data_IF_395911363978
#
_entry.id   IF_395911363978
#
_cell.length_a   1.000
_cell.length_b   1.000
_cell.length_c   1.000
_cell.angle_alpha   90.00
_cell.angle_beta   90.00
_cell.angle_gamma   90.00
#
_symmetry.space_group_name_H-M   'P 1'
#
loop_
_entity.id
_entity.type
_entity.pdbx_description
1 polymer ?
#
# COMPACT_ATOMS: atom_id res chain seq x y z
N UNK A 1 -15.75 -28.31 12.95
CA UNK A 1 -14.27 -29.23 12.91
C UNK A 1 -13.28 -28.40 11.79
N UNK A 2 -13.85 -27.97 11.06
CA UNK A 2 -13.20 -27.28 10.14
C UNK A 2 -12.79 -26.02 10.21
N UNK A 3 -13.36 -25.05 10.75
CA UNK A 3 -13.18 -23.48 11.43
C UNK A 3 -11.62 -23.50 12.17
N UNK A 4 -11.83 -24.56 13.21
CA UNK A 4 -10.85 -24.34 14.49
C UNK A 4 -9.59 -24.74 13.60
N UNK A 5 -9.28 -25.58 13.20
CA UNK A 5 -8.20 -26.24 12.24
C UNK A 5 -7.69 -25.41 11.29
N UNK A 6 -8.45 -24.48 10.47
CA UNK A 6 -7.99 -23.00 10.05
C UNK A 6 -7.65 -22.15 10.90
N UNK A 7 -8.16 -21.72 11.67
CA UNK A 7 -7.70 -20.74 12.69
C UNK A 7 -6.14 -20.86 13.41
N UNK A 8 -6.07 -22.35 13.96
CA UNK A 8 -4.91 -22.96 14.56
C UNK A 8 -3.66 -22.16 13.28
N UNK A 9 -4.13 -23.23 12.06
CA UNK A 9 -3.35 -22.90 11.08
C UNK A 9 -2.88 -21.15 10.75
N UNK A 10 -3.47 -20.28 10.69
CA UNK A 10 -3.85 -19.14 10.41
C UNK A 10 -2.41 -18.49 11.67
N UNK A 11 -2.75 -19.13 12.83
CA UNK A 11 -2.02 -18.75 13.90
C UNK A 11 -0.47 -18.88 14.02
N UNK A 12 -0.31 -20.62 13.09
CA UNK A 12 1.25 -20.74 12.98
C UNK A 12 1.68 -20.20 11.94
N UNK A 13 1.39 -19.63 10.67
CA UNK A 13 1.58 -18.98 9.33
C UNK A 13 2.02 -17.42 10.21
N UNK A 14 1.33 -17.05 11.19
CA UNK A 14 1.36 -15.51 11.52
C UNK A 14 2.94 -15.62 12.77
N UNK A 15 2.79 -17.14 13.17
CA UNK A 15 4.30 -17.11 14.21
C UNK A 15 5.69 -17.44 13.57
N UNK A 16 5.23 -17.79 12.18
CA UNK A 16 6.52 -17.64 11.52
C UNK A 16 6.73 -16.76 10.13
N UNK A 17 5.52 -15.86 9.94
CA UNK A 17 5.97 -14.46 9.51
C UNK A 17 6.93 -13.59 9.99
N UNK A 18 8.12 -13.28 9.56
CA UNK A 18 9.07 -12.20 9.86
C UNK A 18 8.63 -10.96 9.90
N UNK A 19 8.63 -10.48 10.89
CA UNK A 19 8.37 -8.79 11.18
C UNK A 19 9.49 -8.05 10.33
N UNK A 20 9.38 -7.53 9.20
CA UNK A 20 10.18 -6.36 8.70
C UNK A 20 10.84 -5.77 9.71
N UNK A 21 12.42 -5.71 9.49
CA UNK A 21 13.42 -4.82 10.28
C UNK A 21 12.88 -3.12 9.73
N UNK A 22 13.05 -2.03 10.86
CA UNK A 22 13.03 -0.71 10.66
C UNK A 22 13.53 -0.23 9.10
N UNK A 23 14.50 -0.33 8.86
CA UNK A 23 15.29 -0.29 7.94
C UNK A 23 14.31 -0.64 6.66
N UNK A 24 14.34 -1.78 6.37
CA UNK A 24 13.91 -2.49 5.49
C UNK A 24 11.75 -1.92 4.66
N UNK A 25 11.77 -1.62 5.78
CA UNK A 25 10.11 -1.10 6.08
C UNK A 25 10.37 0.27 5.53
N UNK A 26 11.21 0.99 6.12
CA UNK A 26 11.29 2.23 5.57
C UNK A 26 11.95 2.38 4.10
N UNK A 27 12.75 1.31 3.63
CA UNK A 27 13.24 1.17 2.33
C UNK A 27 12.15 0.82 1.09
N UNK A 28 11.19 0.32 2.08
CA UNK A 28 9.39 -0.11 0.89
C UNK A 28 8.79 0.95 1.06
N UNK A 29 8.90 1.81 2.31
CA UNK A 29 8.14 2.73 2.40
C UNK A 29 8.07 4.06 1.43
N UNK A 30 8.92 4.37 1.33
CA UNK A 30 9.92 4.86 0.69
C UNK A 30 9.72 5.19 -0.32
N UNK A 31 9.74 3.88 -1.41
CA UNK A 31 9.79 3.62 -2.63
C UNK A 31 8.22 3.54 -3.13
N UNK A 32 7.60 2.84 -2.59
CA UNK A 32 5.82 2.96 -2.58
C UNK A 32 5.42 4.55 -2.46
N UNK A 33 5.85 5.24 -1.76
CA UNK A 33 5.51 6.64 -1.51
C UNK A 33 5.98 7.54 -2.66
N UNK A 34 7.03 7.04 -2.77
CA UNK A 34 7.17 7.89 -4.28
C UNK A 34 6.49 7.90 -5.83
N UNK A 35 6.01 6.36 -5.28
CA UNK A 35 5.02 5.78 -6.62
C UNK A 35 4.11 6.66 -6.23
N UNK A 36 3.28 6.53 -5.42
CA UNK A 36 2.18 7.24 -4.89
C UNK A 36 2.42 8.64 -5.43
N UNK A 37 3.36 9.29 -5.18
CA UNK A 37 2.88 11.11 -5.10
C UNK A 37 3.72 10.88 -6.64
N UNK A 38 4.47 10.24 -7.54
CA UNK A 38 4.30 10.87 -8.85
C UNK A 38 2.99 10.23 -9.55
N UNK A 39 2.24 9.21 -9.11
CA UNK A 39 1.05 9.30 -10.04
C UNK A 39 -0.09 9.89 -9.37
N UNK A 40 -0.13 10.51 -8.28
CA UNK A 40 -0.60 11.59 -7.64
C UNK A 40 -0.99 12.87 -8.45
N UNK A 41 0.76 13.32 -8.21
CA UNK A 41 0.68 14.60 -9.38
C UNK A 41 0.40 13.98 -10.80
N UNK A 42 0.66 13.19 -11.18
CA UNK A 42 -0.04 13.10 -12.60
C UNK A 42 -1.38 13.45 -13.02
N UNK A 43 -2.30 12.41 -11.96
CA UNK A 43 -3.60 12.04 -11.65
C UNK A 43 -4.42 14.15 -11.25
N UNK A 44 -3.57 14.52 -10.28
CA UNK A 44 -4.27 15.77 -10.09
C UNK A 44 -3.62 17.11 -11.12
N UNK A 45 -2.91 16.58 -11.59
CA UNK A 45 -2.29 17.55 -13.14
C UNK A 45 -3.32 17.86 -14.05
N UNK A 46 -3.71 16.45 -14.68
CA UNK A 46 -4.80 15.87 -15.59
C UNK A 46 -6.27 16.45 -14.29
N UNK A 47 -6.69 16.75 -13.43
CA UNK A 47 -7.81 17.37 -12.70
C UNK A 47 -8.12 18.50 -12.83
N UNK A 48 -6.37 19.51 -12.28
CA UNK A 48 -6.35 20.44 -13.09
C UNK A 48 -6.98 21.05 -14.03
N UNK A 49 -6.37 20.72 -15.17
CA UNK A 49 -6.26 20.94 -16.30
C UNK A 49 -8.06 20.69 -16.80
N UNK A 50 -8.22 19.77 -16.46
CA UNK A 50 -9.96 19.15 -16.65
C UNK A 50 -10.55 20.69 -15.92
N UNK A 51 -10.38 20.99 -14.93
CA UNK A 51 -11.11 21.86 -14.18
C UNK A 51 -10.45 23.63 -14.66
N UNK A 52 -9.94 23.71 -15.18
CA UNK A 52 -9.14 24.80 -15.61
C UNK A 52 -9.94 24.83 -16.88
N UNK A 53 -10.14 24.35 -17.99
CA UNK A 53 -10.51 24.60 -19.30
C UNK A 53 -11.74 23.80 -19.44
N UNK A 54 -12.62 23.13 -18.37
CA UNK A 54 -13.78 22.47 -18.08
C UNK A 54 -14.60 23.66 -17.78
N UNK A 55 -14.27 24.25 -16.60
CA UNK A 55 -14.67 25.68 -16.32
C UNK A 55 -16.21 25.98 -16.15
N UNK A 56 -16.63 24.53 -15.64
CA UNK A 56 -17.97 24.54 -14.61
C UNK A 56 -17.91 23.43 -14.15
#
# INVERSE_FOLDING_TARGET
MLLKNTIEKIRRILLIASKPDKTEYRQSAKITGLGFVIIGIIGFSIFIIFNLIGGL
#
